data_IF_298990872129
#
_entry.id   IF_298990872129
#
_cell.length_a   1.000
_cell.length_b   1.000
_cell.length_c   1.000
_cell.angle_alpha   90.00
_cell.angle_beta   90.00
_cell.angle_gamma   90.00
#
_symmetry.space_group_name_H-M   'P 1'
#
loop_
_entity.id
_entity.type
_entity.pdbx_description
1 polymer ?
#
# COMPACT_ATOMS: atom_id res chain seq x y z
N UNK A 1 2.38 25.24 16.75
CA UNK A 1 2.88 24.72 15.41
C UNK A 1 3.79 25.81 14.77
N UNK A 2 4.64 25.23 14.22
CA UNK A 2 4.76 25.95 12.90
C UNK A 2 3.98 26.27 12.02
N UNK A 3 4.24 27.28 10.99
CA UNK A 3 3.25 27.78 9.84
C UNK A 3 3.18 26.35 8.85
N UNK A 4 4.13 25.70 8.21
CA UNK A 4 4.49 24.35 7.92
C UNK A 4 3.76 23.34 8.65
N UNK A 5 3.50 23.04 9.40
CA UNK A 5 3.14 22.34 10.03
C UNK A 5 1.11 21.86 10.36
N UNK A 6 0.89 23.15 10.31
CA UNK A 6 -0.49 23.11 9.93
C UNK A 6 -0.77 23.26 8.88
N UNK A 7 -0.49 23.54 8.33
CA UNK A 7 -0.30 23.44 6.59
C UNK A 7 -0.41 22.26 6.28
N UNK A 8 0.49 21.26 6.33
CA UNK A 8 0.68 20.09 6.26
C UNK A 8 -0.28 19.07 7.00
N UNK A 9 -0.98 19.33 8.49
CA UNK A 9 -1.95 18.72 8.91
C UNK A 9 -2.81 19.24 8.24
N UNK A 10 -3.71 20.38 7.94
CA UNK A 10 -4.86 20.36 6.68
C UNK A 10 -5.07 19.55 5.53
N UNK A 11 -3.47 19.38 4.63
CA UNK A 11 -3.37 18.59 3.44
C UNK A 11 -3.89 17.46 3.71
N UNK A 12 -3.07 16.54 4.54
CA UNK A 12 -3.06 15.41 5.06
C UNK A 12 -4.87 15.00 5.52
N UNK A 13 -5.44 15.80 6.14
CA UNK A 13 -6.86 15.90 6.24
C UNK A 13 -7.77 16.04 5.43
N UNK A 14 -7.35 16.48 4.38
CA UNK A 14 -8.25 17.22 2.95
C UNK A 14 -8.06 16.10 2.14
N UNK A 15 -6.55 15.26 2.13
CA UNK A 15 -6.44 14.41 1.18
C UNK A 15 -6.79 12.91 1.54
N UNK A 16 -6.83 12.85 2.89
CA UNK A 16 -7.55 11.23 3.46
C UNK A 16 -9.23 11.66 3.14
N UNK A 17 -10.06 13.28 3.95
CA UNK A 17 -11.54 13.05 3.03
C UNK A 17 -11.55 12.83 1.70
N UNK A 18 -10.47 13.28 0.99
CA UNK A 18 -10.78 13.10 -0.73
C UNK A 18 -10.24 11.67 -1.44
N UNK A 19 -10.31 10.70 -0.46
CA UNK A 19 -8.75 9.51 -0.88
C UNK A 19 -10.17 8.80 -1.90
N UNK A 20 -11.49 8.89 -1.85
CA UNK A 20 -12.21 8.01 -2.88
C UNK A 20 -12.44 9.12 -4.38
N UNK A 21 -11.97 10.28 -4.06
CA UNK A 21 -12.31 11.55 -5.27
C UNK A 21 -11.11 11.37 -6.55
N UNK A 22 -10.15 11.07 -5.15
CA UNK A 22 -8.58 10.72 -5.81
C UNK A 22 -8.64 9.11 -6.82
N UNK A 23 -9.10 8.08 -6.07
CA UNK A 23 -9.44 6.94 -6.79
C UNK A 23 -10.04 6.52 -7.85
N UNK A 24 -11.55 7.55 -7.79
CA UNK A 24 -11.79 7.46 -9.13
C UNK A 24 -11.03 8.41 -10.56
N UNK A 25 -10.73 9.79 -9.88
CA UNK A 25 -9.95 10.17 -10.93
C UNK A 25 -8.92 9.55 -11.42
N UNK A 26 -8.30 8.55 -10.52
CA UNK A 26 -6.51 7.74 -10.93
C UNK A 26 -7.50 6.26 -11.85
N UNK A 27 -8.36 5.80 -11.29
CA UNK A 27 -9.64 4.84 -12.24
C UNK A 27 -9.56 5.62 -13.98
N UNK A 28 -10.50 7.04 -13.68
CA UNK A 28 -10.63 7.49 -15.32
C UNK A 28 -9.48 7.78 -16.15
N UNK A 29 -8.23 7.99 -15.58
CA UNK A 29 -6.79 8.59 -15.89
C UNK A 29 -6.20 6.72 -16.73
N UNK A 30 -6.67 6.20 -15.92
CA UNK A 30 -6.03 5.10 -16.24
C UNK A 30 -6.88 4.61 -17.58
N UNK A 31 -8.51 4.59 -17.22
CA UNK A 31 -8.85 4.33 -18.80
C UNK A 31 -8.46 5.41 -20.21
N UNK A 32 -7.88 6.30 -19.93
CA UNK A 32 -7.06 7.08 -20.97
C UNK A 32 -6.27 6.33 -21.51
N UNK A 33 -4.91 5.72 -20.25
CA UNK A 33 -4.04 5.79 -21.14
C UNK A 33 -3.47 4.76 -21.60
N UNK A 34 -4.38 3.75 -21.55
CA UNK A 34 -4.79 2.39 -22.06
C UNK A 34 -3.93 0.77 -21.47
N UNK A 35 -4.06 0.23 -21.97
CA UNK A 35 -3.22 -1.31 -21.47
C UNK A 35 -2.01 -1.33 -21.46
N UNK A 36 -0.95 -1.80 -20.73
CA UNK A 36 0.45 -2.31 -20.85
C UNK A 36 0.66 -3.64 -21.13
N UNK A 37 1.98 -3.87 -21.62
CA UNK A 37 2.29 -5.07 -22.20
C UNK A 37 3.44 -5.86 -20.74
N UNK A 38 3.08 -4.72 -19.99
CA UNK A 38 4.39 -5.72 -18.93
C UNK A 38 3.68 -4.72 -17.64
N UNK A 39 3.11 -5.57 -16.58
CA UNK A 39 3.49 -4.99 -15.54
C UNK A 39 4.22 -5.62 -14.06
N UNK A 40 4.73 -4.74 -13.28
CA UNK A 40 5.69 -4.63 -12.06
C UNK A 40 4.82 -5.02 -10.95
N UNK A 41 5.09 -5.84 -9.90
CA UNK A 41 4.72 -6.06 -8.48
C UNK A 41 5.73 -6.15 -7.74
N UNK A 42 5.69 -5.43 -7.03
CA UNK A 42 6.83 -5.25 -5.68
C UNK A 42 5.75 -5.40 -4.30
N UNK A 43 6.23 -5.97 -3.36
CA UNK A 43 5.29 -5.99 -2.02
C UNK A 43 6.64 -4.76 -0.62
N UNK A 44 6.15 -3.99 -0.47
CA UNK A 44 6.41 -3.62 0.74
C UNK A 44 5.68 -2.95 2.49
N UNK A 45 6.96 -3.32 3.29
CA UNK A 45 6.67 -3.14 4.89
C UNK A 45 5.42 -2.30 4.95
N UNK A 46 4.69 -2.50 5.30
CA UNK A 46 3.81 -0.63 5.88
C UNK A 46 3.41 -1.38 7.23
N UNK A 47 4.25 -1.21 8.30
CA UNK A 47 4.65 -1.27 9.76
C UNK A 47 3.62 -0.22 10.77
N UNK A 48 2.57 -1.05 11.15
CA UNK A 48 2.11 -0.51 12.17
C UNK A 48 2.87 0.69 13.62
N UNK A 49 4.00 -0.88 13.43
CA UNK A 49 4.97 -0.57 15.27
C UNK A 49 6.09 -1.32 14.80
N UNK A 50 6.70 -1.12 15.33
CA UNK A 50 8.24 -2.21 15.37
C UNK A 50 7.34 -3.34 16.32
N UNK A 51 8.03 -4.77 16.33
CA UNK A 51 7.81 -5.51 17.19
C UNK A 51 7.54 -5.30 19.14
N UNK A 52 8.86 -4.50 19.34
CA UNK A 52 8.87 -4.27 20.43
C UNK A 52 7.13 -3.68 21.20
N UNK A 53 6.61 -2.47 19.95
CA UNK A 53 5.07 -2.17 20.50
C UNK A 53 4.17 -3.06 20.69
N UNK A 54 4.24 -4.59 19.51
CA UNK A 54 3.45 -5.10 18.41
C UNK A 54 2.37 -5.49 19.88
N UNK A 55 3.08 -6.11 21.18
CA UNK A 55 2.15 -6.29 22.59
C UNK A 55 1.21 -5.59 22.89
N UNK A 56 1.98 -4.05 22.67
CA UNK A 56 0.95 -2.88 23.18
C UNK A 56 0.02 -2.22 22.29
N UNK A 57 0.40 -2.67 20.98
CA UNK A 57 -0.25 -1.92 20.16
C UNK A 57 -2.05 -2.29 20.12
N UNK A 58 -2.57 -1.10 20.04
CA UNK A 58 -4.56 -1.82 19.94
C UNK A 58 -4.87 -1.50 18.62
N UNK A 59 -4.20 -0.95 17.24
CA UNK A 59 -4.15 -0.59 15.83
C UNK A 59 -4.57 -1.89 15.28
N UNK A 60 -5.64 -2.38 14.81
CA UNK A 60 -5.71 -3.10 14.02
C UNK A 60 -5.23 -4.65 14.49
N UNK A 61 -5.22 -5.21 15.67
CA UNK A 61 -5.12 -6.39 16.42
C UNK A 61 -5.44 -7.66 15.68
N UNK A 62 -6.36 -7.53 14.55
CA UNK A 62 -7.25 -8.93 14.41
C UNK A 62 -7.08 -9.13 12.92
N UNK A 63 -6.31 -8.02 12.14
CA UNK A 63 -5.66 -7.34 10.89
C UNK A 63 -4.38 -7.33 10.19
N UNK A 64 -3.17 -7.18 11.26
CA UNK A 64 -1.76 -7.05 10.78
C UNK A 64 -1.40 -8.61 11.62
N UNK A 65 -0.23 -8.53 11.21
CA UNK A 65 0.68 -9.83 11.88
C UNK A 65 1.97 -9.51 11.56
N UNK A 66 3.10 -10.40 12.39
CA UNK A 66 4.50 -9.81 12.30
C UNK A 66 5.24 -10.48 11.33
N UNK A 67 6.52 -9.89 10.67
CA UNK A 67 7.23 -10.18 9.10
C UNK A 67 8.39 -9.91 8.87
N UNK A 68 9.18 -10.31 8.86
CA UNK A 68 10.66 -9.83 8.55
C UNK A 68 10.91 -9.17 6.73
N UNK A 69 11.64 -7.89 6.45
CA UNK A 69 11.67 -7.42 5.72
C UNK A 69 13.03 -7.37 5.40
N UNK A 70 13.90 -8.63 4.77
CA UNK A 70 15.10 -8.66 4.44
C UNK A 70 15.73 -7.79 3.68
N UNK A 71 15.25 -6.61 2.87
CA UNK A 71 15.69 -5.80 2.06
C UNK A 71 16.03 -4.68 3.41
N UNK A 72 15.16 -4.32 4.52
CA UNK A 72 15.28 -3.61 5.63
C UNK A 72 16.10 -4.12 6.34
N UNK A 73 16.35 -5.26 6.87
CA UNK A 73 16.83 -5.91 7.28
C UNK A 73 16.21 -5.84 8.98
N UNK A 74 14.92 -5.92 9.01
CA UNK A 74 14.00 -5.23 10.11
C UNK A 74 13.07 -6.26 10.59
N UNK A 75 12.57 -6.61 11.92
CA UNK A 75 11.05 -7.27 11.38
C UNK A 75 10.17 -6.30 12.22
N UNK A 76 8.98 -6.50 11.50
CA UNK A 76 8.22 -5.59 12.15
C UNK A 76 6.57 -6.10 12.38
N UNK A 77 5.66 -5.52 12.67
CA UNK A 77 4.09 -5.42 12.96
C UNK A 77 3.27 -4.24 12.43
N UNK A 78 2.46 -5.33 11.55
CA UNK A 78 1.76 -4.47 10.75
C UNK A 78 1.41 -5.24 9.20
N UNK A 79 0.82 -4.34 8.35
CA UNK A 79 0.47 -5.01 6.58
C UNK A 79 1.84 -5.09 5.90
N UNK A 80 1.34 -5.72 4.76
CA UNK A 80 2.34 -5.48 3.20
C UNK A 80 1.33 -4.99 2.81
N UNK A 81 2.37 -4.03 1.48
CA UNK A 81 1.46 -3.49 0.59
C UNK A 81 2.09 -4.54 -0.61
N UNK A 82 1.36 -4.92 -1.41
CA UNK A 82 1.61 -5.17 -2.89
C UNK A 82 1.22 -3.97 -3.76
N UNK A 83 2.19 -3.37 -4.82
CA UNK A 83 2.24 -2.43 -5.43
C UNK A 83 2.17 -2.84 -6.94
N UNK A 84 1.25 -2.60 -7.69
CA UNK A 84 1.47 -2.89 -9.45
C UNK A 84 1.80 -1.88 -9.93
N UNK A 85 2.68 -1.49 -10.49
CA UNK A 85 3.06 -0.22 -11.56
C UNK A 85 3.13 -0.94 -13.31
N UNK A 86 3.29 0.19 -14.09
CA UNK A 86 3.36 0.19 -15.31
C UNK A 86 5.13 -0.05 -15.39
N UNK A 87 5.85 -0.67 -16.16
CA UNK A 87 7.14 -0.40 -16.35
C UNK A 87 7.96 1.21 -16.43
N UNK A 88 6.83 2.07 -16.59
CA UNK A 88 7.24 3.73 -16.39
C UNK A 88 6.84 3.95 -15.20
N UNK A 89 6.59 3.21 -14.14
CA UNK A 89 6.03 3.50 -13.15
C UNK A 89 4.95 4.05 -12.66
N UNK A 90 4.04 4.09 -13.60
CA UNK A 90 1.95 4.16 -13.05
C UNK A 90 1.86 3.50 -12.28
N UNK A 91 0.85 4.19 -10.55
CA UNK A 91 0.76 2.91 -10.25
C UNK A 91 -0.82 2.21 -10.89
N UNK A 92 -0.93 1.39 -11.32
CA UNK A 92 -2.30 0.73 -11.79
C UNK A 92 -3.26 0.25 -10.66
N UNK A 93 -2.67 -0.43 -9.64
CA UNK A 93 -3.59 -1.20 -8.31
C UNK A 93 -2.92 -1.70 -7.34
N UNK A 94 -3.33 -1.84 -6.20
CA UNK A 94 -2.84 -2.22 -4.94
C UNK A 94 -3.18 -3.13 -4.53
N UNK A 95 -3.01 -4.46 -3.72
CA UNK A 95 -3.25 -4.95 -2.89
C UNK A 95 -2.14 -4.86 -1.00
N UNK A 96 -3.24 -4.35 -0.02
CA UNK A 96 -3.00 -4.63 1.24
C UNK A 96 -3.60 -5.64 2.26
N UNK A 97 -2.80 -6.17 3.06
CA UNK A 97 -2.90 -7.36 4.01
C UNK A 97 -2.10 -7.68 4.77
N UNK A 98 -2.61 -8.37 5.42
CA UNK A 98 -1.57 -8.88 6.88
C UNK A 98 0.04 -8.95 6.67
N UNK A 99 0.65 -8.80 7.33
CA UNK A 99 2.19 -9.26 6.77
C UNK A 99 2.75 -10.50 6.68
N UNK A 100 2.26 -11.54 6.98
CA UNK A 100 2.47 -12.95 6.58
C UNK A 100 1.66 -13.86 5.90
N UNK A 101 0.92 -12.61 5.04
CA UNK A 101 0.50 -13.32 3.62
C UNK A 101 1.43 -12.96 2.68
N UNK A 102 1.84 -14.30 2.07
CA UNK A 102 2.91 -14.38 0.58
C UNK A 102 2.08 -13.45 -0.44
N UNK A 103 2.94 -12.62 -1.33
CA UNK A 103 2.80 -12.13 -2.02
C UNK A 103 2.22 -12.47 -3.54
N UNK A 104 2.26 -13.94 -3.81
CA UNK A 104 1.79 -14.30 -4.77
C UNK A 104 0.21 -14.61 -4.80
N UNK A 105 -0.41 -14.52 -3.14
CA UNK A 105 -1.97 -14.61 -2.95
C UNK A 105 -2.31 -13.04 -2.86
N UNK A 106 -1.61 -12.16 -2.83
CA UNK A 106 -1.96 -10.56 -2.88
C UNK A 106 -2.46 -10.34 -4.20
N UNK A 107 -1.21 -10.95 -5.07
CA UNK A 107 -0.97 -10.62 -6.71
C UNK A 107 -2.57 -11.17 -7.01
N UNK A 108 -2.98 -12.23 -7.02
CA UNK A 108 -4.34 -12.45 -7.05
C UNK A 108 -5.43 -11.76 -6.78
N UNK A 109 -5.27 -11.20 -5.77
CA UNK A 109 -6.34 -9.71 -5.21
C UNK A 109 -6.99 -8.74 -6.09
N UNK A 110 -5.65 -8.47 -6.74
CA UNK A 110 -4.84 -7.20 -7.97
C UNK A 110 -6.25 -7.45 -9.37
N UNK A 111 -6.82 -6.71 -10.43
CA UNK A 111 -7.19 -6.50 -11.05
C UNK A 111 -6.73 -6.84 -12.27
N UNK A 112 -5.43 -7.50 -12.12
CA UNK A 112 -4.35 -7.60 -13.14
C UNK A 112 -4.54 -9.18 -13.54
N UNK A 113 -5.03 -9.83 -14.44
CA UNK A 113 -5.29 -10.85 -15.41
C UNK A 113 -4.05 -11.34 -15.55
N UNK A 114 -3.53 -12.71 -14.68
CA UNK A 114 -2.09 -12.64 -14.55
C UNK A 114 -2.80 -13.99 -16.41
N UNK A 115 -2.44 -13.42 -16.95
CA UNK A 115 -2.66 -14.30 -18.39
C UNK A 115 -1.56 -15.82 -17.90
N UNK A 116 -1.83 -17.06 -17.79
CA UNK A 116 -1.38 -18.29 -17.21
C UNK A 116 -0.70 -18.79 -18.98
#
# INVERSE_FOLDING_TARGET
>A
PSLDYVRYKIFNKQATCLWYVIRIIHGKLLTKIGKWSLYLADDIPFPVCHLARAKRSRLFKDKVARHYCAAKKEHYYGFKILLVTTESGIPIDYTIDAANVDERILLTNTSIQLTQ
#
